data_IF_804893807216
#
_entry.id   IF_804893807216
#
_cell.length_a   1.000
_cell.length_b   1.000
_cell.length_c   1.000
_cell.angle_alpha   90.00
_cell.angle_beta   90.00
_cell.angle_gamma   90.00
#
_symmetry.space_group_name_H-M   'P 1'
#
loop_
_entity.id
_entity.type
_entity.pdbx_description
1 polymer ?
#
# COMPACT_ATOMS: atom_id res chain seq x y z
N UNK A 1 -12.87 34.88 -19.00
CA UNK A 1 -12.04 34.48 -18.47
C UNK A 1 -11.98 34.43 -16.52
N UNK A 2 -13.52 33.84 -16.46
CA UNK A 2 -14.13 33.91 -14.91
C UNK A 2 -15.19 32.59 -14.93
N UNK A 3 -14.74 31.40 -15.59
CA UNK A 3 -15.70 30.09 -14.93
C UNK A 3 -14.64 28.83 -14.90
N UNK A 4 -13.31 29.30 -15.02
CA UNK A 4 -11.83 28.06 -14.64
C UNK A 4 -12.05 28.41 -13.05
N UNK A 5 -12.04 28.94 -12.43
CA UNK A 5 -11.51 28.92 -10.97
C UNK A 5 -12.97 28.28 -10.21
N UNK A 6 -14.41 28.42 -10.45
CA UNK A 6 -14.96 27.76 -9.66
C UNK A 6 -15.53 26.49 -10.21
N UNK A 7 -15.12 25.69 -11.00
CA UNK A 7 -14.79 24.30 -11.52
C UNK A 7 -14.06 23.44 -10.23
N UNK A 8 -13.03 24.07 -9.87
CA UNK A 8 -11.90 23.33 -9.27
C UNK A 8 -12.02 23.35 -7.64
N UNK A 9 -13.63 24.09 -7.29
CA UNK A 9 -13.59 24.39 -5.81
C UNK A 9 -14.85 23.08 -5.56
N UNK A 10 -15.50 22.52 -5.86
CA UNK A 10 -16.61 21.46 -6.54
C UNK A 10 -15.71 20.04 -6.58
N UNK A 11 -14.52 19.42 -6.43
CA UNK A 11 -14.65 18.45 -6.69
C UNK A 11 -13.77 17.88 -5.51
N UNK A 12 -13.57 18.88 -4.78
CA UNK A 12 -12.70 18.61 -3.13
C UNK A 12 -13.87 18.05 -2.35
N UNK A 13 -15.04 18.54 -2.12
CA UNK A 13 -15.68 18.25 -1.22
C UNK A 13 -16.85 16.67 -1.17
N UNK A 14 -16.37 15.76 -1.66
CA UNK A 14 -16.79 14.64 -2.12
C UNK A 14 -16.64 13.11 -0.57
N UNK A 15 -15.26 13.32 0.04
CA UNK A 15 -14.91 12.34 0.93
C UNK A 15 -15.12 12.97 2.11
N UNK A 16 -16.62 12.93 2.44
CA UNK A 16 -16.81 13.36 4.11
C UNK A 16 -15.96 12.19 5.04
N UNK A 17 -15.75 13.37 6.24
CA UNK A 17 -14.50 13.24 6.70
C UNK A 17 -14.99 12.44 7.62
N UNK A 18 -14.53 11.03 8.00
CA UNK A 18 -14.80 9.93 8.93
C UNK A 18 -14.08 10.75 10.06
N UNK A 19 -14.97 10.56 10.69
CA UNK A 19 -15.11 11.11 12.12
C UNK A 19 -14.22 10.41 12.71
N UNK A 20 -13.01 10.53 13.43
CA UNK A 20 -12.18 9.35 14.20
C UNK A 20 -13.16 9.72 15.79
N UNK A 21 -14.14 8.57 15.47
CA UNK A 21 -14.84 8.57 16.80
C UNK A 21 -14.35 8.31 18.08
N UNK A 22 -12.73 7.88 18.27
CA UNK A 22 -12.16 7.45 19.43
C UNK A 22 -10.59 8.10 19.86
N UNK A 23 -10.72 9.32 20.08
CA UNK A 23 -9.26 9.43 20.55
C UNK A 23 -8.74 8.79 21.53
N UNK A 24 -7.97 8.09 21.22
CA UNK A 24 -7.11 7.46 22.37
C UNK A 24 -6.25 8.29 23.08
N UNK A 25 -6.34 8.34 24.44
CA UNK A 25 -5.35 9.32 25.37
C UNK A 25 -4.11 8.37 24.89
N UNK A 26 -3.03 9.29 24.33
CA UNK A 26 -1.46 9.22 24.75
C UNK A 26 -1.06 9.48 26.06
N UNK A 27 -0.08 8.76 26.58
CA UNK A 27 0.99 9.46 27.70
C UNK A 27 1.58 10.45 26.97
N UNK A 28 2.06 11.43 28.05
CA UNK A 28 2.89 12.57 27.31
C UNK A 28 4.62 12.01 26.85
N UNK A 29 5.08 10.77 27.43
CA UNK A 29 6.21 10.31 26.29
C UNK A 29 5.74 9.74 24.86
N UNK A 30 4.30 9.27 24.86
CA UNK A 30 4.02 8.82 23.51
C UNK A 30 3.81 9.89 22.64
N UNK A 31 3.54 11.15 23.03
CA UNK A 31 2.65 12.46 22.44
C UNK A 31 4.40 13.02 21.72
N UNK A 32 5.00 12.69 22.85
CA UNK A 32 6.79 13.43 22.77
C UNK A 32 6.93 12.63 21.62
N UNK A 33 6.98 11.34 21.32
CA UNK A 33 7.41 9.93 20.59
C UNK A 33 6.61 10.33 19.08
N UNK A 34 5.25 10.58 19.09
CA UNK A 34 4.82 10.68 18.13
C UNK A 34 4.88 12.17 17.35
N UNK A 35 5.22 13.05 17.98
CA UNK A 35 6.13 14.23 17.24
C UNK A 35 7.33 14.40 16.76
N UNK A 36 8.37 13.68 17.20
CA UNK A 36 9.61 13.32 16.75
C UNK A 36 9.71 12.52 15.63
N UNK A 37 9.40 11.14 15.93
CA UNK A 37 9.70 9.61 15.68
C UNK A 37 9.08 10.19 13.89
N UNK A 38 8.25 10.46 13.21
CA UNK A 38 7.42 10.51 12.15
C UNK A 38 8.53 11.55 11.58
N UNK A 39 8.76 12.23 12.15
CA UNK A 39 9.08 14.01 11.58
C UNK A 39 10.42 12.93 10.91
N UNK A 40 11.32 12.68 12.15
CA UNK A 40 12.74 11.92 11.60
C UNK A 40 12.40 10.79 10.58
N UNK A 41 11.71 10.22 10.81
CA UNK A 41 11.57 8.81 9.71
C UNK A 41 11.21 9.58 8.65
N UNK A 42 10.79 10.12 8.32
CA UNK A 42 10.24 10.92 6.91
C UNK A 42 11.31 11.65 6.23
N UNK A 43 11.88 12.25 7.15
CA UNK A 43 13.39 12.77 6.69
C UNK A 43 14.19 11.97 6.34
N UNK A 44 15.00 11.19 6.81
CA UNK A 44 15.79 9.72 7.06
C UNK A 44 15.08 9.02 5.39
N UNK A 45 13.81 8.84 5.42
CA UNK A 45 13.44 8.02 4.29
C UNK A 45 13.07 8.89 2.84
N UNK A 46 13.09 10.84 2.71
CA UNK A 46 13.83 11.42 2.26
C UNK A 46 14.79 11.38 1.63
N UNK A 47 15.48 11.90 2.32
CA UNK A 47 17.15 11.46 2.10
C UNK A 47 17.40 10.87 1.22
N UNK A 48 17.18 9.12 1.76
CA UNK A 48 17.83 7.85 1.13
C UNK A 48 16.58 8.27 -0.08
N UNK A 49 15.45 8.12 -0.19
CA UNK A 49 14.65 8.14 -1.48
C UNK A 49 15.15 9.62 -2.46
N UNK A 50 15.71 9.89 -2.30
CA UNK A 50 16.12 10.98 -3.44
C UNK A 50 17.59 10.74 -4.21
N UNK A 51 17.85 9.74 -3.27
CA UNK A 51 19.53 8.95 -4.28
C UNK A 51 19.16 8.08 -4.89
N UNK A 52 17.66 7.20 -4.41
CA UNK A 52 17.19 6.17 -5.33
C UNK A 52 17.01 6.12 -6.49
N UNK A 53 17.35 5.32 -7.54
CA UNK A 53 17.09 5.35 -8.97
C UNK A 53 16.01 3.83 -9.69
N UNK A 54 14.94 4.36 -9.72
CA UNK A 54 13.70 3.30 -9.94
C UNK A 54 13.85 2.97 -11.70
N UNK A 55 13.45 1.77 -11.56
CA UNK A 55 13.78 1.29 -13.21
C UNK A 55 12.61 0.40 -12.94
N UNK A 56 11.42 0.42 -14.01
CA UNK A 56 10.28 -0.23 -13.82
C UNK A 56 10.27 -1.39 -14.91
N UNK A 57 10.28 -2.33 -14.75
CA UNK A 57 10.26 -3.61 -15.71
C UNK A 57 8.33 -4.12 -15.38
N UNK A 58 7.74 -4.96 -16.39
CA UNK A 58 6.81 -5.24 -16.18
C UNK A 58 6.72 -6.79 -16.95
N UNK A 59 5.84 -7.97 -16.45
CA UNK A 59 5.67 -9.06 -17.10
C UNK A 59 4.76 -8.87 -18.63
N UNK A 60 5.06 -9.69 -19.53
CA UNK A 60 4.31 -9.38 -20.60
C UNK A 60 2.99 -9.33 -20.22
N UNK A 61 2.24 -8.81 -21.24
CA UNK A 61 0.78 -8.17 -21.15
C UNK A 61 0.51 -7.19 -19.49
N UNK A 62 1.31 -6.64 -18.15
CA UNK A 62 1.01 -6.17 -17.28
C UNK A 62 1.36 -4.47 -17.50
N UNK A 63 0.43 -3.64 -16.76
CA UNK A 63 0.61 -2.33 -16.97
C UNK A 63 0.67 -1.71 -15.90
N UNK A 64 2.36 -1.15 -16.12
CA UNK A 64 2.49 -0.68 -14.49
C UNK A 64 1.41 0.84 -14.90
N UNK A 65 1.26 0.81 -13.00
CA UNK A 65 -0.03 1.75 -12.51
C UNK A 65 0.65 3.06 -13.21
N UNK A 66 0.61 4.51 -13.39
CA UNK A 66 0.74 5.58 -13.40
C UNK A 66 0.09 6.52 -12.20
N UNK A 67 0.77 7.72 -12.21
CA UNK A 67 0.14 8.99 -10.93
C UNK A 67 -1.14 9.59 -12.13
N UNK A 68 -2.75 9.62 -11.34
CA UNK A 68 -2.77 9.33 -10.32
C UNK A 68 -3.62 7.93 -10.30
N UNK A 69 -2.90 7.11 -9.32
CA UNK A 69 -3.24 5.75 -9.44
C UNK A 69 -4.79 5.61 -8.99
N UNK A 70 -5.78 4.47 -9.42
CA UNK A 70 -6.52 3.94 -8.98
C UNK A 70 -7.21 2.18 -8.90
N UNK A 71 -7.94 2.13 -8.23
CA UNK A 71 -7.93 0.22 -7.96
C UNK A 71 -7.28 -0.48 -7.41
N UNK A 72 -6.69 -1.15 -6.64
CA UNK A 72 -6.10 -2.23 -5.57
C UNK A 72 -5.04 -2.84 -5.58
N UNK A 73 -3.94 -2.04 -5.27
CA UNK A 73 -2.72 -2.74 -5.18
C UNK A 73 -2.58 -3.74 -4.18
N UNK A 74 -1.18 -4.46 -4.28
CA UNK A 74 -1.05 -5.61 -3.44
C UNK A 74 0.53 -5.55 -3.89
N UNK A 75 1.60 -5.83 -2.71
CA UNK A 75 2.60 -6.13 -2.86
C UNK A 75 3.15 -7.13 -1.19
N UNK A 76 4.11 -7.64 -1.16
CA UNK A 76 4.88 -8.26 0.24
C UNK A 76 5.41 -7.00 1.08
N UNK A 77 4.99 -7.33 2.09
CA UNK A 77 5.00 -6.02 3.43
C UNK A 77 6.87 -6.03 3.27
N UNK A 78 7.90 -7.17 2.96
CA UNK A 78 9.20 -6.79 2.84
C UNK A 78 9.51 -5.61 1.91
N UNK A 79 9.10 -4.78 0.83
CA UNK A 79 9.57 -3.85 0.13
C UNK A 79 8.85 -2.51 0.24
N UNK A 80 7.61 -2.52 1.61
CA UNK A 80 7.25 -1.75 2.46
C UNK A 80 7.75 0.02 2.13
N UNK A 81 9.01 0.06 2.69
CA UNK A 81 9.85 1.07 2.49
C UNK A 81 9.86 1.68 1.08
N UNK A 82 10.84 1.01 0.20
CA UNK A 82 11.01 1.46 -1.14
C UNK A 82 9.39 2.03 -1.38
N UNK A 83 8.28 1.43 -1.44
CA UNK A 83 7.26 1.50 -2.15
C UNK A 83 6.53 3.07 -1.49
N UNK A 84 6.59 3.33 0.02
CA UNK A 84 6.45 4.52 0.27
C UNK A 84 7.09 5.57 -0.07
N UNK A 85 8.32 5.70 -0.97
CA UNK A 85 9.15 6.83 -1.44
C UNK A 85 8.61 6.69 -2.81
N UNK A 86 9.11 5.33 -3.84
CA UNK A 86 8.15 5.48 -5.35
C UNK A 86 6.78 5.60 -5.32
N UNK A 87 5.82 5.50 -4.50
CA UNK A 87 4.22 5.84 -4.93
C UNK A 87 3.84 7.11 -4.17
N UNK A 88 4.62 7.73 -3.39
CA UNK A 88 4.34 8.94 -2.62
C UNK A 88 3.42 10.29 -3.27
N UNK A 89 3.27 9.91 -4.97
CA UNK A 89 2.93 10.34 -5.56
C UNK A 89 1.40 10.20 -6.30
N UNK A 90 1.09 8.61 -6.33
CA UNK A 90 0.32 7.86 -6.91
C UNK A 90 -1.49 8.59 -6.55
N UNK A 91 -1.31 8.95 -5.14
CA UNK A 91 -2.19 9.30 -4.46
C UNK A 91 -3.33 7.88 -3.67
N UNK A 92 -2.16 7.02 -3.33
CA UNK A 92 -2.87 5.85 -2.62
C UNK A 92 -3.12 6.08 -0.90
N UNK A 93 -4.29 5.51 -1.01
CA UNK A 93 -5.25 5.42 0.65
C UNK A 93 -4.80 4.27 1.10
N UNK A 94 -3.71 4.33 2.37
CA UNK A 94 -3.70 3.11 3.39
C UNK A 94 -4.17 2.89 4.74
N UNK A 95 -4.70 1.84 4.52
CA UNK A 95 -5.06 1.35 5.94
C UNK A 95 -3.92 1.05 6.68
N UNK A 96 -4.44 1.71 8.06
CA UNK A 96 -3.38 1.63 9.02
C UNK A 96 -4.42 1.10 10.35
N UNK A 97 -3.80 0.42 10.96
CA UNK A 97 -3.89 0.44 12.43
C UNK A 97 -4.46 1.46 13.85
N UNK A 98 -5.26 0.77 14.39
CA UNK A 98 -5.57 2.16 15.54
C UNK A 98 -4.59 1.58 16.78
N UNK A 99 -3.63 1.17 16.56
CA UNK A 99 -2.26 0.76 17.53
C UNK A 99 -1.57 2.22 17.93
N UNK A 100 -0.45 2.49 18.77
CA UNK A 100 0.05 2.86 18.99
C UNK A 100 0.98 3.54 17.86
N UNK A 101 1.66 2.19 17.28
CA UNK A 101 2.65 1.92 16.32
C UNK A 101 2.30 2.25 14.67
N UNK A 102 0.90 2.20 14.55
CA UNK A 102 -0.28 2.35 13.55
C UNK A 102 -0.26 4.09 13.60
N UNK A 103 -0.02 4.85 14.27
CA UNK A 103 -0.50 6.32 14.44
C UNK A 103 0.94 6.71 14.41
N UNK A 104 2.22 6.15 14.53
CA UNK A 104 3.80 6.73 13.97
C UNK A 104 3.46 6.50 12.55
N UNK A 105 3.12 5.28 11.75
CA UNK A 105 3.01 5.11 10.59
C UNK A 105 2.19 6.22 9.82
N UNK A 106 1.00 6.18 10.59
CA UNK A 106 0.20 7.13 9.36
C UNK A 106 0.35 8.58 9.73
N UNK A 107 1.66 9.23 10.93
CA UNK A 107 2.29 10.29 10.71
C UNK A 107 2.97 10.44 9.60
N UNK A 108 3.67 9.39 9.69
CA UNK A 108 5.22 9.56 8.74
C UNK A 108 4.88 9.17 7.17
N UNK A 109 3.62 8.24 7.32
CA UNK A 109 3.10 8.38 5.60
C UNK A 109 2.24 9.81 4.98
N UNK A 110 1.90 10.48 6.35
CA UNK A 110 0.87 11.70 5.69
C UNK A 110 2.12 12.69 5.59
N UNK A 111 3.41 12.72 6.03
CA UNK A 111 4.60 13.81 5.48
C UNK A 111 5.11 13.00 4.23
N UNK A 112 4.95 12.30 4.17
CA UNK A 112 5.83 11.65 2.91
C UNK A 112 4.25 11.97 1.46
N UNK A 113 2.85 12.70 2.20
CA UNK A 113 1.39 12.41 1.20
C UNK A 113 1.00 11.80 0.96
N UNK A 114 0.76 10.44 1.60
CA UNK A 114 -0.20 9.52 1.82
C UNK A 114 -1.77 10.00 2.32
N UNK A 115 -2.36 9.66 1.96
CA UNK A 115 -3.58 9.57 2.68
C UNK A 115 -3.59 8.13 3.56
N UNK A 116 -4.47 8.16 4.74
CA UNK A 116 -4.68 6.80 5.55
C UNK A 116 -5.98 6.91 6.38
N UNK A 117 -6.35 5.64 6.25
CA UNK A 117 -7.89 5.15 6.99
C UNK A 117 -7.24 4.32 8.25
N UNK A 118 -8.39 4.22 8.90
CA UNK A 118 -7.89 3.76 10.70
C UNK A 118 -9.09 2.08 10.43
N UNK A 119 -7.93 1.30 9.86
CA UNK A 119 -9.07 0.05 10.26
C UNK A 119 -8.23 -1.15 10.79
N UNK A 120 -8.85 -1.95 11.34
CA UNK A 120 -8.07 -3.44 11.85
C UNK A 120 -8.58 -4.27 10.92
N UNK A 121 -7.53 -5.50 10.64
CA UNK A 121 -7.98 -6.93 10.20
C UNK A 121 -8.33 -7.61 11.70
N UNK A 122 -7.84 -7.22 12.76
CA UNK A 122 -8.19 -8.12 13.91
C UNK A 122 -9.48 -7.96 14.61
N UNK A 123 -10.43 -6.69 14.31
CA UNK A 123 -11.78 -6.91 15.28
C UNK A 123 -12.74 -5.76 14.51
N UNK A 124 -12.19 -5.39 12.79
CA UNK A 124 -12.95 -4.69 12.18
C UNK A 124 -12.74 -4.79 10.89
N UNK A 125 -12.41 -6.20 10.50
CA UNK A 125 -11.94 -6.61 9.23
C UNK A 125 -13.52 -6.13 8.04
N UNK A 126 -14.29 -6.35 8.85
CA UNK A 126 -15.69 -5.99 7.82
C UNK A 126 -15.52 -4.42 7.25
N UNK A 127 -15.69 -3.95 8.25
CA UNK A 127 -15.97 -2.08 8.37
C UNK A 127 -14.71 -1.56 7.91
N UNK A 128 -13.31 -2.19 8.29
CA UNK A 128 -12.60 -2.00 7.12
C UNK A 128 -12.70 -1.97 5.38
N UNK A 129 -13.11 -3.59 5.53
CA UNK A 129 -13.55 -3.79 3.88
C UNK A 129 -14.40 -3.12 3.21
N UNK A 130 -15.83 -2.28 3.85
CA UNK A 130 -16.30 -1.69 3.55
C UNK A 130 -16.32 -0.09 3.03
N UNK A 131 -15.05 0.40 4.35
CA UNK A 131 -14.38 1.46 4.23
C UNK A 131 -13.30 1.51 2.45
N UNK A 132 -12.46 0.30 2.36
CA UNK A 132 -11.86 0.67 0.88
C UNK A 132 -13.10 0.25 0.24
N UNK A 133 -14.11 -0.21 0.02
CA UNK A 133 -14.95 -0.37 -1.02
C UNK A 133 -15.23 1.39 -1.14
N UNK A 134 -15.57 1.78 -0.51
CA UNK A 134 -15.75 3.37 -0.60
C UNK A 134 -15.26 4.19 -1.26
N UNK A 135 -13.43 3.85 -0.85
CA UNK A 135 -12.29 4.75 -1.62
C UNK A 135 -12.38 4.14 -2.63
N UNK A 136 -12.34 2.65 -3.20
CA UNK A 136 -12.32 2.21 -4.16
C UNK A 136 -13.56 2.42 -5.06
N UNK A 137 -14.71 2.89 -5.00
CA UNK A 137 -16.02 3.41 -5.65
C UNK A 137 -15.94 5.03 -6.00
N UNK A 138 -14.99 5.85 -4.99
CA UNK A 138 -15.03 7.05 -5.16
C UNK A 138 -13.60 7.52 -6.12
N UNK A 139 -13.07 6.16 -6.86
CA UNK A 139 -11.96 6.33 -7.91
C UNK A 139 -10.31 6.53 -7.12
N UNK A 140 -10.55 6.21 -6.37
CA UNK A 140 -8.74 6.55 -5.24
C UNK A 140 -8.37 4.45 -5.58
N UNK A 141 -6.76 5.07 -5.37
CA UNK A 141 -6.27 3.49 -5.24
C UNK A 141 -6.29 2.84 -3.71
N UNK A 142 -6.27 2.38 -3.41
CA UNK A 142 -6.37 1.00 -1.91
C UNK A 142 -4.67 0.23 -2.26
N UNK A 143 -4.16 0.36 -1.10
CA UNK A 143 -3.03 -0.46 -1.46
C UNK A 143 -2.64 -1.57 0.16
N UNK A 144 -2.24 -2.84 -0.18
CA UNK A 144 -2.41 -3.64 0.47
C UNK A 144 -0.60 -4.40 0.52
N UNK A 145 -0.59 -4.30 2.09
CA UNK A 145 0.25 -5.16 2.00
C UNK A 145 0.22 -6.77 1.96
N UNK A 146 -0.12 -7.94 0.95
CA UNK A 146 -0.67 -8.97 1.26
C UNK A 146 -0.55 -9.82 1.97
N UNK A 147 0.81 -10.44 2.74
CA UNK A 147 1.19 -11.12 3.65
C UNK A 147 0.65 -10.41 5.11
N UNK A 148 0.05 -9.36 5.41
CA UNK A 148 -0.43 -8.48 6.62
C UNK A 148 0.88 -8.50 7.21
N UNK A 149 0.15 -7.76 8.20
CA UNK A 149 1.53 -6.93 9.68
C UNK A 149 1.71 -8.01 10.16
N UNK A 150 1.66 -9.23 10.38
CA UNK A 150 2.28 -10.40 11.13
C UNK A 150 2.12 -11.57 10.38
N UNK A 151 2.23 -11.99 9.46
CA UNK A 151 2.74 -12.32 8.10
C UNK A 151 1.87 -13.68 8.48
N UNK A 152 2.35 -14.75 7.88
CA UNK A 152 3.64 -15.20 7.52
C UNK A 152 4.25 -14.41 6.71
N UNK A 153 5.24 -14.52 6.15
CA UNK A 153 6.28 -13.67 4.84
C UNK A 153 5.79 -14.75 3.87
N UNK A 154 5.38 -13.83 2.27
CA UNK A 154 4.96 -14.59 1.06
C UNK A 154 3.92 -15.40 1.23
N UNK A 155 2.75 -14.98 2.80
CA UNK A 155 1.39 -15.59 2.29
C UNK A 155 0.23 -14.56 2.48
N UNK A 156 -0.01 -14.94 0.95
CA UNK A 156 -1.53 -13.56 0.22
C UNK A 156 -2.74 -14.01 2.03
N UNK A 157 -3.04 -12.84 2.29
CA UNK A 157 -4.53 -12.94 3.23
C UNK A 157 -6.01 -12.55 2.27
N UNK A 158 -6.62 -13.17 2.27
CA UNK A 158 -8.16 -12.96 1.53
C UNK A 158 -8.42 -11.61 1.57
N UNK A 159 -8.25 -10.87 2.62
CA UNK A 159 -8.49 -8.92 2.52
C UNK A 159 -8.52 -8.37 0.64
N UNK A 160 -7.43 -8.68 0.20
CA UNK A 160 -7.68 -8.38 -0.98
C UNK A 160 -8.61 -8.50 -1.74
N UNK A 161 -8.68 -10.11 -1.68
CA UNK A 161 -9.30 -10.86 -3.50
C UNK A 161 -10.88 -10.56 -2.69
N UNK A 162 -11.48 -10.56 -0.92
CA UNK A 162 -12.31 -9.79 -0.77
C UNK A 162 -12.96 -8.59 -1.28
N UNK A 163 -11.94 -7.31 -1.00
CA UNK A 163 -11.87 -5.98 -1.78
C UNK A 163 -12.18 -5.82 -3.34
N UNK A 164 -11.52 -6.83 -3.86
CA UNK A 164 -11.72 -7.27 -5.35
C UNK A 164 -13.21 -8.03 -5.56
N UNK A 165 -13.59 -8.87 -4.89
CA UNK A 165 -14.91 -9.47 -5.30
C UNK A 165 -15.57 -8.46 -5.20
N UNK A 166 -15.83 -7.31 -3.86
CA UNK A 166 -17.27 -6.65 -3.62
C UNK A 166 -17.02 -5.56 -4.75
N UNK A 167 -15.77 -4.65 -5.10
CA UNK A 167 -15.73 -4.03 -6.34
C UNK A 167 -15.73 -4.58 -7.88
N UNK A 168 -15.30 -5.74 -8.15
CA UNK A 168 -15.29 -6.31 -9.34
C UNK A 168 -14.43 -5.19 -9.77
N UNK A 169 -13.26 -4.70 -9.45
CA UNK A 169 -12.02 -4.27 -9.60
C UNK A 169 -10.78 -5.48 -9.37
N UNK A 170 -9.78 -5.23 -10.68
CA UNK A 170 -8.71 -6.48 -10.85
C UNK A 170 -7.73 -6.04 -9.64
N UNK A 171 -6.83 -7.11 -9.31
CA UNK A 171 -5.36 -6.45 -8.11
C UNK A 171 -4.47 -6.85 -9.14
N UNK A 172 -3.73 -5.10 -9.13
CA UNK A 172 -2.75 -4.77 -9.48
C UNK A 172 -1.44 -5.13 -8.52
N UNK A 173 -0.54 -6.33 -8.72
CA UNK A 173 0.39 -6.86 -8.32
C UNK A 173 1.79 -6.47 -8.55
N UNK A 174 2.56 -5.90 -7.40
CA UNK A 174 3.88 -5.71 -7.86
C UNK A 174 4.72 -5.92 -6.88
N UNK A 175 6.25 -5.70 -7.07
CA UNK A 175 7.67 -5.59 -6.28
C UNK A 175 8.40 -4.76 -6.38
N UNK A 176 9.18 -4.59 -5.52
CA UNK A 176 10.33 -3.56 -5.38
C UNK A 176 11.82 -4.09 -4.77
N UNK A 177 12.60 -4.21 -5.46
CA UNK A 177 13.61 -4.78 -5.16
C UNK A 177 14.73 -3.60 -5.53
N UNK A 178 15.20 -3.59 -4.21
CA UNK A 178 16.90 -2.71 -3.99
C UNK A 178 17.89 -3.65 -4.56
N UNK A 179 18.71 -2.83 -4.95
CA UNK A 179 19.91 -4.03 -5.83
C UNK A 179 20.69 -4.25 -4.33
N UNK A 180 21.07 -2.97 -4.02
CA UNK A 180 21.62 -2.93 -2.61
C UNK A 180 20.73 -2.45 -0.92
N UNK A 181 20.64 -3.42 -0.27
CA UNK A 181 19.82 -3.14 0.71
C UNK A 181 20.21 -3.56 2.01
N UNK A 182 19.61 -3.22 3.31
CA UNK A 182 20.00 -4.26 4.63
C UNK A 182 19.08 -4.61 4.86
N UNK A 183 18.79 -6.21 5.05
CA UNK A 183 17.47 -6.61 4.80
C UNK A 183 17.75 -6.58 7.06
N UNK A 184 16.76 -6.74 7.32
CA UNK A 184 16.29 -6.96 8.98
C UNK A 184 15.89 -8.51 9.20
N UNK A 185 16.63 -8.72 10.32
CA UNK A 185 16.10 -9.77 10.37
C UNK A 185 14.74 -9.69 11.59
N UNK A 186 13.53 -9.57 11.07
CA UNK A 186 12.52 -9.63 10.82
C UNK A 186 11.46 -10.92 11.01
N UNK A 187 10.50 -10.73 10.55
CA UNK A 187 9.61 -11.52 10.56
C UNK A 187 9.47 -11.65 8.78
N UNK A 188 9.40 -10.71 8.53
CA UNK A 188 9.26 -10.01 6.79
C UNK A 188 10.16 -9.81 6.21
N UNK A 189 11.28 -10.08 6.79
CA UNK A 189 13.19 -9.75 6.37
C UNK A 189 12.70 -8.58 5.71
N UNK A 190 12.48 -7.66 6.30
CA UNK A 190 12.33 -5.68 6.11
C UNK A 190 13.43 -5.08 5.47
N UNK A 191 13.24 -4.61 3.88
CA UNK A 191 14.33 -3.94 3.16
C UNK A 191 14.11 -2.78 3.30
N UNK A 192 15.78 -2.41 3.71
CA UNK A 192 16.17 -0.58 3.65
C UNK A 192 16.52 -0.57 2.78
N UNK A 193 16.81 0.11 1.73
CA UNK A 193 17.66 0.30 0.58
C UNK A 193 18.61 1.37 1.21
N UNK A 194 19.58 0.89 0.53
CA UNK A 194 21.29 1.92 0.86
C UNK A 194 21.12 3.14 -0.29
N UNK A 195 21.47 4.41 0.49
CA UNK A 195 21.76 5.11 -0.66
C UNK A 195 21.99 5.44 -2.00
N UNK A 196 21.97 5.28 -2.88
CA UNK A 196 21.86 5.43 -4.28
C UNK A 196 21.72 4.21 -5.11
N UNK A 197 21.60 3.58 -4.38
CA UNK A 197 21.14 1.93 -4.81
C UNK A 197 19.95 2.32 -6.07
N UNK A 198 19.88 1.38 -6.89
CA UNK A 198 18.74 1.11 -8.29
C UNK A 198 17.90 0.19 -7.70
N UNK A 199 16.71 0.54 -7.58
CA UNK A 199 15.59 -0.28 -7.22
C UNK A 199 14.41 -0.21 -8.33
N UNK A 200 14.52 -1.64 -8.50
CA UNK A 200 13.72 -2.39 -9.52
C UNK A 200 12.09 -2.28 -9.49
N UNK A 201 11.13 -2.06 -9.89
CA UNK A 201 9.96 -1.61 -9.57
C UNK A 201 9.09 -2.74 -10.95
N UNK A 202 9.08 -3.84 -10.63
CA UNK A 202 8.65 -5.19 -11.07
C UNK A 202 7.36 -5.33 -10.99
N UNK A 203 6.48 -5.61 -11.79
CA UNK A 203 4.77 -5.41 -12.33
C UNK A 203 4.32 -6.95 -12.45
N UNK A 204 3.64 -7.29 -11.96
CA UNK A 204 2.94 -8.81 -12.90
C UNK A 204 1.68 -8.67 -13.61
N UNK A 205 0.96 -9.14 -14.27
CA UNK A 205 -0.10 -9.32 -14.54
C UNK A 205 -1.34 -9.07 -13.49
N UNK A 206 -2.11 -8.15 -13.48
CA UNK A 206 -3.70 -8.12 -12.69
C UNK A 206 -4.31 -8.89 -12.27
N UNK A 207 -4.61 -9.62 -11.31
CA UNK A 207 -5.17 -10.60 -10.86
C UNK A 207 -7.14 -10.33 -11.10
N UNK A 208 -7.84 -11.06 -11.88
CA UNK A 208 -9.03 -10.40 -12.27
C UNK A 208 -9.94 -10.92 -11.16
N UNK A 209 -11.47 -10.30 -10.70
CA UNK A 209 -12.13 -10.16 -9.48
C UNK A 209 -12.97 -11.52 -9.24
N UNK A 210 -12.64 -12.06 -8.10
CA UNK A 210 -13.85 -13.59 -8.30
C UNK A 210 -15.29 -12.96 -8.61
N UNK A 211 -16.04 -14.18 -8.99
CA UNK A 211 -17.05 -13.42 -9.08
C UNK A 211 -18.30 -13.31 -8.21
N UNK A 212 -19.13 -12.54 -8.52
CA UNK A 212 -19.43 -11.61 -7.04
C UNK A 212 -20.42 -12.93 -6.05
N UNK A 213 -20.84 -14.11 -6.55
CA UNK A 213 -21.38 -15.29 -5.81
C UNK A 213 -20.02 -16.56 -5.73
N UNK A 214 -18.97 -15.87 -5.70
CA UNK A 214 -18.07 -17.03 -5.26
C UNK A 214 -18.19 -17.62 -4.36
N UNK A 215 -18.00 -18.91 -4.16
CA UNK A 215 -17.72 -19.77 -2.66
C UNK A 215 -16.22 -19.70 -1.89
N UNK A 216 -16.28 -20.13 -1.28
CA UNK A 216 -14.70 -19.93 -0.48
C UNK A 216 -14.16 -20.99 -1.14
N UNK A 217 -14.09 -21.93 -2.15
CA UNK A 217 -12.88 -22.51 -3.12
C UNK A 217 -12.44 -21.31 -4.02
N UNK A 218 -13.56 -20.24 -4.47
CA UNK A 218 -13.23 -20.15 -5.84
C UNK A 218 -12.11 -18.84 -5.29
N UNK A 219 -12.79 -18.37 -3.90
CA UNK A 219 -11.98 -17.38 -3.13
C UNK A 219 -10.64 -17.54 -2.87
N UNK A 220 -10.28 -19.19 -2.30
CA UNK A 220 -9.18 -19.91 -1.64
C UNK A 220 -8.31 -19.63 -3.43
N UNK A 221 -8.95 -20.52 -4.39
CA UNK A 221 -7.84 -20.13 -6.00
C UNK A 221 -7.65 -18.68 -6.15
N UNK A 222 -8.13 -17.53 -5.95
CA UNK A 222 -7.69 -16.22 -6.30
C UNK A 222 -6.91 -16.06 -5.67
N UNK A 223 -7.12 -16.47 -3.92
CA UNK A 223 -5.71 -16.00 -3.39
C UNK A 223 -4.90 -16.54 -3.71
N UNK A 224 -4.68 -18.02 -3.81
CA UNK A 224 -3.33 -18.28 -4.22
C UNK A 224 -3.01 -18.00 -5.78
N UNK A 225 -3.85 -17.68 -7.00
CA UNK A 225 -3.44 -16.68 -8.13
C UNK A 225 -2.76 -15.26 -7.67
N UNK A 226 -3.65 -14.79 -6.73
CA UNK A 226 -2.93 -13.53 -6.26
C UNK A 226 -0.97 -13.66 -5.63
N UNK A 227 -0.95 -14.39 -5.09
CA UNK A 227 0.32 -14.83 -3.94
C UNK A 227 1.08 -15.22 -5.74
N UNK A 228 0.74 -15.90 -6.43
CA UNK A 228 1.32 -16.39 -7.19
C UNK A 228 1.85 -15.04 -8.27
N UNK A 229 0.89 -14.28 -8.30
CA UNK A 229 0.98 -13.29 -9.37
C UNK A 229 2.39 -11.98 -8.52
N UNK A 230 2.32 -12.27 -7.12
CA UNK A 230 3.24 -10.89 -6.43
C UNK A 230 4.46 -12.00 -6.21
N UNK A 231 4.61 -13.25 -6.52
CA UNK A 231 5.95 -13.80 -5.92
C UNK A 231 6.43 -13.82 -7.94
N UNK A 232 5.67 -13.73 -9.03
CA UNK A 232 6.37 -13.48 -10.22
C UNK A 232 6.60 -12.75 -10.74
N UNK A 233 6.20 -10.95 -9.77
CA UNK A 233 6.65 -10.20 -10.05
C UNK A 233 8.09 -9.96 -8.98
N UNK A 234 8.02 -10.47 -7.74
CA UNK A 234 9.39 -10.46 -7.23
C UNK A 234 10.46 -11.66 -7.70
N UNK A 235 10.29 -12.65 -8.44
CA UNK A 235 10.95 -12.97 -9.21
C UNK A 235 12.07 -12.58 -10.45
N UNK A 236 10.80 -12.02 -11.09
CA UNK A 236 11.34 -11.12 -11.92
C UNK A 236 12.36 -10.14 -11.94
N UNK A 237 12.12 -9.30 -10.73
CA UNK A 237 12.76 -8.03 -10.14
C UNK A 237 14.26 -8.63 -9.56
N UNK A 238 14.23 -9.86 -9.58
CA UNK A 238 15.29 -10.83 -8.76
C UNK A 238 16.45 -11.27 -10.12
N UNK A 239 15.71 -12.14 -11.16
CA UNK A 239 15.88 -12.41 -12.35
C UNK A 239 17.02 -10.77 -13.27
N UNK A 240 16.04 -9.57 -12.94
CA UNK A 240 16.56 -8.70 -13.32
C UNK A 240 18.13 -8.22 -12.97
N UNK A 241 18.31 -8.27 -11.71
CA UNK A 241 19.54 -8.26 -11.17
C UNK A 241 20.76 -9.08 -10.99
N UNK A 242 20.43 -9.68 -11.85
CA UNK A 242 21.68 -11.26 -11.87
C UNK A 242 22.17 -10.84 -13.04
#
# INVERSE_FOLDING_TARGET
MKNLAAERTREGEGVGRIRDVTRKEFTLTQRIALAIVPRLTAAILAVIGVTLRFEVIAEEGAIPATPPAKGIFCFWHQCTLPCGWYFRKYRCIVVISRSFDGELIARTLGLLGFETVRGSSSSGGAAALLAMQEIVAGGFAVAFTADGPRGPIYETKMGPVKLSQMTQQEIDSFYLLPERAWTLNSWDRFLIPKPFSRVIVSWSRSVAPAPADADATTLEAKREELNQAIERARRNAENHLQ
#
